data_IF_856542618573
#
_entry.id   IF_856542618573
#
_cell.length_a   1.000
_cell.length_b   1.000
_cell.length_c   1.000
_cell.angle_alpha   90.00
_cell.angle_beta   90.00
_cell.angle_gamma   90.00
#
_symmetry.space_group_name_H-M   'P 1'
#
loop_
_entity.id
_entity.type
_entity.pdbx_description
1 polymer ?
#
# COMPACT_ATOMS: atom_id res chain seq x y z
N UNK A 1 15.82 37.27 -15.22
CA UNK A 1 14.18 36.31 -15.74
C UNK A 1 14.09 35.46 -14.35
N UNK A 2 13.02 35.48 -13.69
CA UNK A 2 12.32 34.56 -12.53
C UNK A 2 13.05 33.42 -12.89
N UNK A 3 12.60 32.67 -13.63
CA UNK A 3 13.26 30.78 -14.33
C UNK A 3 14.60 31.12 -14.18
N UNK A 4 15.76 31.68 -14.71
CA UNK A 4 16.72 31.81 -14.37
C UNK A 4 17.40 31.71 -12.52
N UNK A 5 16.74 32.67 -11.92
CA UNK A 5 17.17 32.28 -10.27
C UNK A 5 16.28 30.96 -9.55
N UNK A 6 15.26 30.65 -10.14
CA UNK A 6 14.56 29.12 -9.68
C UNK A 6 15.31 27.81 -10.37
N UNK A 7 15.65 28.45 -11.54
CA UNK A 7 17.30 27.31 -12.30
C UNK A 7 17.99 26.68 -11.16
N UNK A 8 19.18 28.06 -11.11
CA UNK A 8 20.03 27.80 -10.11
C UNK A 8 19.96 27.38 -8.80
N UNK A 9 18.64 27.66 -8.32
CA UNK A 9 18.38 27.41 -6.69
C UNK A 9 18.36 25.66 -6.54
N UNK A 10 17.22 25.32 -8.06
CA UNK A 10 17.11 23.80 -7.75
C UNK A 10 18.57 22.93 -8.68
N UNK A 11 19.38 23.74 -9.42
CA UNK A 11 20.42 23.12 -9.17
C UNK A 11 21.45 22.61 -8.27
N UNK A 12 21.50 23.53 -7.27
CA UNK A 12 21.89 23.60 -6.21
C UNK A 12 21.66 22.49 -5.21
N UNK A 13 20.17 22.66 -5.35
CA UNK A 13 19.96 21.34 -4.28
C UNK A 13 19.68 20.32 -4.79
N UNK A 14 19.80 20.06 -5.87
CA UNK A 14 19.87 19.01 -7.04
C UNK A 14 21.31 18.13 -6.31
N UNK A 15 22.45 19.12 -6.20
CA UNK A 15 23.58 19.03 -6.15
C UNK A 15 23.94 18.29 -4.33
N UNK A 16 23.27 18.87 -3.28
CA UNK A 16 23.69 18.70 -2.44
C UNK A 16 22.42 17.32 -1.72
N UNK A 17 21.35 17.08 -2.76
CA UNK A 17 20.78 15.87 -2.76
C UNK A 17 21.75 14.32 -3.36
N UNK A 18 22.50 14.90 -4.09
CA UNK A 18 23.49 14.02 -4.88
C UNK A 18 24.31 13.66 -3.83
N UNK A 19 25.08 14.67 -3.15
CA UNK A 19 26.24 14.45 -1.77
C UNK A 19 25.72 14.36 -1.10
N UNK A 20 24.56 13.98 -0.61
CA UNK A 20 23.99 13.47 0.79
C UNK A 20 23.21 12.18 0.40
N UNK A 21 23.16 11.67 -0.73
CA UNK A 21 22.99 10.35 -1.50
C UNK A 21 21.31 9.90 -1.33
N UNK A 22 20.67 11.21 -1.53
CA UNK A 22 19.14 11.44 -1.25
C UNK A 22 18.65 11.60 -2.70
N UNK A 23 19.88 11.86 -3.88
CA UNK A 23 18.97 11.90 -5.14
C UNK A 23 18.27 10.10 -5.81
N UNK A 24 17.40 10.47 -5.88
CA UNK A 24 16.39 8.83 -6.44
C UNK A 24 16.76 9.05 -8.12
N UNK A 25 17.47 7.91 -8.09
CA UNK A 25 16.86 7.44 -9.81
C UNK A 25 16.41 6.08 -9.95
N UNK A 26 16.12 6.13 -11.26
CA UNK A 26 14.85 5.73 -11.52
C UNK A 26 15.75 4.20 -12.35
N UNK A 27 15.73 3.15 -11.71
CA UNK A 27 16.47 1.67 -12.57
C UNK A 27 14.81 1.07 -13.68
N UNK A 28 15.18 0.95 -14.97
CA UNK A 28 14.64 0.58 -15.81
C UNK A 28 14.80 -0.48 -15.75
N UNK A 29 13.26 -1.13 -16.03
CA UNK A 29 12.75 -2.69 -16.28
C UNK A 29 12.43 -3.02 -17.57
N UNK A 30 13.47 -3.74 -18.07
CA UNK A 30 13.35 -4.55 -19.34
C UNK A 30 12.25 -5.22 -20.14
N UNK A 31 11.45 -6.04 -19.15
CA UNK A 31 10.50 -7.27 -19.11
C UNK A 31 9.47 -6.38 -18.11
N UNK A 32 8.41 -7.20 -18.26
CA UNK A 32 7.34 -7.55 -17.64
C UNK A 32 7.59 -7.38 -15.85
N UNK A 33 6.52 -7.11 -15.25
CA UNK A 33 6.74 -7.47 -13.38
C UNK A 33 6.71 -8.97 -13.62
N UNK A 34 7.67 -9.55 -12.30
CA UNK A 34 7.35 -10.76 -11.89
C UNK A 34 8.43 -10.98 -10.92
N UNK A 35 8.72 -12.46 -10.41
CA UNK A 35 9.47 -12.92 -9.75
C UNK A 35 11.28 -12.55 -10.65
N UNK A 36 11.23 -12.60 -11.52
CA UNK A 36 12.39 -12.57 -12.39
C UNK A 36 12.18 -11.33 -13.17
N UNK A 37 12.98 -10.51 -13.50
CA UNK A 37 13.43 -9.35 -13.85
C UNK A 37 14.28 -8.67 -15.05
N UNK A 38 14.34 -8.38 -16.09
CA UNK A 38 15.62 -7.98 -16.63
C UNK A 38 15.34 -6.15 -16.16
N UNK A 39 16.79 -5.78 -16.23
CA UNK A 39 16.97 -4.26 -16.37
C UNK A 39 17.84 -3.83 -16.83
N UNK A 40 17.85 -2.11 -17.11
CA UNK A 40 18.27 -2.10 -18.00
C UNK A 40 20.09 -1.82 -17.96
N UNK A 41 20.78 -2.41 -19.11
CA UNK A 41 22.33 -2.89 -18.93
C UNK A 41 22.07 -4.60 -19.02
N UNK A 42 20.89 -5.22 -19.76
CA UNK A 42 21.27 -6.68 -19.87
C UNK A 42 21.29 -7.21 -18.60
N UNK A 43 21.42 -6.61 -17.40
CA UNK A 43 21.24 -7.69 -15.99
C UNK A 43 19.45 -8.36 -15.90
N UNK A 44 19.83 -9.45 -15.23
CA UNK A 44 18.46 -10.37 -14.99
C UNK A 44 18.69 -10.49 -13.42
N UNK A 45 17.62 -9.55 -12.69
CA UNK A 45 17.78 -10.06 -11.39
C UNK A 45 16.14 -10.59 -10.41
N UNK A 46 16.75 -11.15 -9.21
CA UNK A 46 15.05 -11.81 -8.96
C UNK A 46 14.36 -10.32 -8.17
N UNK A 47 13.16 -10.15 -8.31
CA UNK A 47 12.98 -8.91 -7.67
C UNK A 47 12.05 -9.08 -6.55
N UNK A 48 12.57 -8.34 -5.29
CA UNK A 48 12.27 -8.37 -4.32
C UNK A 48 11.91 -7.27 -3.46
N UNK A 49 11.32 -6.39 -4.31
CA UNK A 49 11.28 -4.52 -4.42
C UNK A 49 9.44 -4.60 -4.90
N UNK A 50 8.92 -5.26 -5.71
CA UNK A 50 7.92 -4.85 -6.05
C UNK A 50 6.26 -5.29 -5.32
N UNK A 51 5.28 -4.63 -4.97
CA UNK A 51 4.31 -4.90 -4.08
C UNK A 51 3.62 -5.93 -4.99
N UNK A 52 4.00 -6.78 -5.46
CA UNK A 52 3.06 -7.85 -6.11
C UNK A 52 2.79 -9.05 -5.23
N UNK A 53 2.22 -9.02 -4.58
CA UNK A 53 2.46 -10.01 -2.99
C UNK A 53 1.89 -11.58 -3.42
N UNK A 54 1.05 -11.15 -4.93
CA UNK A 54 0.28 -12.82 -5.33
C UNK A 54 1.23 -13.10 -6.27
N UNK A 55 1.72 -12.33 -6.74
CA UNK A 55 2.68 -12.60 -8.37
C UNK A 55 1.69 -12.45 -9.50
N UNK A 56 0.66 -11.78 -9.45
CA UNK A 56 -0.44 -11.56 -10.62
C UNK A 56 -0.28 -10.41 -11.81
N UNK A 57 0.98 -9.54 -11.25
CA UNK A 57 1.25 -8.28 -12.46
C UNK A 57 1.69 -9.10 -13.94
N UNK A 58 1.82 -10.18 -13.92
CA UNK A 58 2.39 -10.83 -15.31
C UNK A 58 1.25 -11.87 -15.30
N UNK A 59 0.05 -12.09 -14.92
CA UNK A 59 -0.79 -13.11 -14.70
C UNK A 59 -1.27 -13.30 -16.13
N UNK A 60 -1.30 -14.89 -16.89
CA UNK A 60 -1.54 -14.64 -18.13
C UNK A 60 -3.37 -14.48 -18.22
N UNK A 61 -4.25 -15.43 -17.38
CA UNK A 61 -5.58 -15.05 -17.21
C UNK A 61 -6.34 -13.56 -16.78
N UNK A 62 -4.95 -13.25 -15.77
CA UNK A 62 -5.58 -11.59 -15.57
C UNK A 62 -5.34 -10.43 -16.91
N UNK A 63 -4.31 -10.83 -17.86
CA UNK A 63 -4.08 -10.30 -18.99
C UNK A 63 -4.94 -10.61 -20.02
N UNK A 64 -5.45 -12.04 -20.09
CA UNK A 64 -6.69 -12.43 -20.81
C UNK A 64 -7.98 -11.56 -20.93
N UNK A 65 -8.26 -11.58 -19.46
CA UNK A 65 -9.17 -10.73 -18.94
C UNK A 65 -9.63 -9.18 -18.59
N UNK A 66 -8.53 -8.47 -19.37
CA UNK A 66 -8.11 -6.95 -19.70
C UNK A 66 -8.33 -6.76 -20.66
N UNK A 67 -7.96 -7.97 -21.67
CA UNK A 67 -7.65 -7.74 -23.10
C UNK A 67 -9.58 -8.28 -23.90
N UNK A 68 -9.81 -9.15 -22.85
CA UNK A 68 -11.75 -9.15 -23.40
C UNK A 68 -12.23 -7.83 -23.11
N UNK A 69 -11.97 -7.73 -21.97
CA UNK A 69 -13.09 -6.44 -21.42
C UNK A 69 -12.42 -5.17 -22.24
N UNK A 70 -11.57 -5.00 -22.66
CA UNK A 70 -11.49 -3.88 -23.36
C UNK A 70 -11.82 -3.98 -24.88
N UNK A 71 -11.93 -5.42 -25.13
CA UNK A 71 -12.50 -5.27 -27.07
C UNK A 71 -14.33 -5.20 -26.93
N UNK A 72 -14.94 -5.05 -25.88
CA UNK A 72 -16.06 -5.54 -25.47
C UNK A 72 -16.35 -3.71 -24.94
N UNK A 73 -15.80 -2.93 -24.15
CA UNK A 73 -16.24 -2.06 -23.23
C UNK A 73 -14.84 -1.12 -23.79
N UNK A 74 -13.98 -1.08 -25.24
CA UNK A 74 -13.27 -0.23 -25.16
C UNK A 74 -12.08 0.13 -24.05
N UNK A 75 -11.16 0.98 -24.54
CA UNK A 75 -10.15 1.28 -24.06
C UNK A 75 -10.17 2.46 -22.86
N UNK A 76 -11.19 3.59 -23.02
CA UNK A 76 -11.17 4.65 -22.16
C UNK A 76 -12.83 5.37 -22.33
N UNK A 77 -12.68 5.59 -20.77
CA UNK A 77 -14.40 6.35 -20.77
C UNK A 77 -14.51 7.46 -20.95
N UNK A 78 -13.40 8.56 -21.40
CA UNK A 78 -13.17 9.62 -21.90
C UNK A 78 -14.11 10.59 -20.96
N UNK A 79 -14.39 10.32 -19.76
CA UNK A 79 -15.64 10.98 -18.55
C UNK A 79 -15.26 10.94 -17.41
N UNK A 80 -15.89 11.41 -16.72
CA UNK A 80 -16.26 11.36 -14.96
C UNK A 80 -17.06 10.36 -14.97
N UNK A 81 -17.29 9.58 -13.73
CA UNK A 81 -18.20 8.90 -13.41
C UNK A 81 -20.05 9.36 -13.86
N UNK A 82 -20.08 10.52 -12.59
CA UNK A 82 -21.09 11.03 -12.83
C UNK A 82 -22.36 11.77 -14.32
N UNK A 83 -20.92 11.79 -15.02
CA UNK A 83 -21.36 12.31 -16.42
C UNK A 83 -22.35 11.60 -17.49
N UNK A 84 -21.25 10.67 -18.39
CA UNK A 84 -21.03 9.71 -19.37
C UNK A 84 -20.16 8.46 -19.16
N UNK A 85 -19.41 8.79 -18.05
CA UNK A 85 -17.83 7.31 -17.76
C UNK A 85 -18.57 6.43 -16.85
N UNK A 86 -19.36 6.69 -16.47
CA UNK A 86 -20.16 4.87 -15.70
C UNK A 86 -20.55 3.93 -16.41
N UNK A 87 -19.56 2.62 -16.44
CA UNK A 87 -20.31 1.25 -17.34
C UNK A 87 -20.72 0.64 -16.63
N UNK A 88 -22.05 -0.54 -16.86
CA UNK A 88 -22.32 -1.62 -16.25
C UNK A 88 -21.12 -2.17 -15.42
N UNK A 89 -19.97 -2.66 -16.00
CA UNK A 89 -18.48 -3.39 -15.14
C UNK A 89 -18.07 -2.31 -13.88
N UNK A 90 -18.28 -0.95 -14.32
CA UNK A 90 -17.67 -0.42 -12.98
C UNK A 90 -18.55 -0.72 -11.67
N UNK A 91 -20.19 -0.95 -11.65
CA UNK A 91 -21.23 -1.28 -10.95
C UNK A 91 -20.78 -2.58 -10.57
N UNK A 92 -20.33 -3.71 -11.41
CA UNK A 92 -20.06 -5.22 -10.92
C UNK A 92 -18.99 -4.83 -10.38
N UNK A 93 -17.94 -4.17 -10.53
CA UNK A 93 -16.61 -4.01 -9.34
C UNK A 93 -17.10 -3.55 -8.27
N UNK A 94 -17.76 -2.09 -7.97
CA UNK A 94 -18.03 -2.19 -6.80
C UNK A 94 -18.70 -3.15 -5.84
N UNK A 95 -19.86 -3.93 -6.43
CA UNK A 95 -20.61 -5.23 -5.47
C UNK A 95 -19.74 -6.50 -5.62
N UNK A 96 -18.86 -6.39 -6.54
CA UNK A 96 -18.15 -7.36 -6.22
C UNK A 96 -16.80 -6.97 -5.16
N UNK A 97 -16.02 -5.72 -4.56
CA UNK A 97 -15.04 -5.38 -3.99
C UNK A 97 -16.05 -5.19 -2.76
N UNK A 98 -17.61 -4.74 -2.56
CA UNK A 98 -18.02 -4.83 -1.04
C UNK A 98 -18.39 -6.14 -0.57
N UNK A 99 -18.66 -7.02 -1.49
CA UNK A 99 -19.14 -8.54 -1.11
C UNK A 99 -17.72 -9.39 -0.26
N UNK A 100 -16.40 -9.04 -1.26
CA UNK A 100 -15.28 -9.75 -1.16
C UNK A 100 -14.56 -8.70 0.19
N UNK A 101 -14.94 -7.56 0.26
CA UNK A 101 -14.07 -6.93 2.15
C UNK A 101 -15.59 -7.23 2.80
N UNK A 102 -16.88 -7.65 3.05
CA UNK A 102 -17.90 -7.20 4.19
C UNK A 102 -17.93 -6.44 3.72
N UNK A 103 -18.30 -5.37 3.37
CA UNK A 103 -18.89 -4.10 3.47
C UNK A 103 -20.32 -3.95 2.51
N UNK A 104 -20.86 -2.78 3.17
CA UNK A 104 -22.50 -2.27 2.57
C UNK A 104 -22.02 -1.76 1.25
N UNK A 105 -21.29 -1.33 0.63
CA UNK A 105 -21.12 -0.42 -0.22
C UNK A 105 -19.74 0.06 -0.99
N UNK A 106 -19.24 0.43 -2.13
CA UNK A 106 -17.89 0.57 -2.99
C UNK A 106 -18.42 1.62 -3.42
N UNK A 107 -16.87 2.46 -3.95
CA UNK A 107 -16.88 2.95 -4.49
C UNK A 107 -15.42 3.25 -5.34
N UNK A 108 -15.54 3.78 -6.69
CA UNK A 108 -13.83 2.99 -7.26
C UNK A 108 -13.60 4.79 -7.49
N UNK A 109 -11.75 4.66 -7.15
CA UNK A 109 -10.92 5.61 -7.69
C UNK A 109 -10.13 5.42 -8.75
N UNK A 110 -8.98 6.32 -9.45
CA UNK A 110 -8.51 5.70 -10.09
C UNK A 110 -7.07 5.57 -9.57
N UNK A 111 -6.98 5.54 -7.96
CA UNK A 111 -5.50 5.12 -6.96
C UNK A 111 -6.50 5.44 -5.61
N UNK A 112 -5.92 4.53 -5.14
CA UNK A 112 -6.51 4.51 -3.59
C UNK A 112 -5.69 5.72 -3.12
N UNK A 113 -4.76 6.92 -3.45
CA UNK A 113 -4.48 8.17 -2.83
C UNK A 113 -5.66 8.71 -3.37
N UNK A 114 -6.21 9.00 -4.43
CA UNK A 114 -7.44 9.75 -4.66
C UNK A 114 -8.79 8.94 -3.75
N UNK A 115 -8.30 7.94 -3.16
CA UNK A 115 -9.70 7.53 -2.52
C UNK A 115 -9.59 7.86 -1.11
N UNK A 116 -8.13 8.05 -0.25
CA UNK A 116 -7.69 9.01 0.96
C UNK A 116 -7.86 10.03 0.94
N UNK A 117 -7.37 10.50 -0.32
CA UNK A 117 -7.42 11.86 -0.44
C UNK A 117 -9.11 12.76 -0.50
N UNK A 118 -10.12 11.82 -0.98
CA UNK A 118 -11.66 12.04 -1.05
C UNK A 118 -12.27 11.48 -0.08
N UNK A 119 -12.05 11.42 0.93
CA UNK A 119 -12.72 10.46 2.29
C UNK A 119 -13.43 11.95 3.32
N UNK A 120 -11.92 12.58 3.86
CA UNK A 120 -12.11 13.38 4.92
C UNK A 120 -12.42 14.52 4.53
N UNK A 121 -12.45 15.16 3.62
CA UNK A 121 -12.97 17.00 3.46
C UNK A 121 -14.56 16.62 3.33
N UNK A 122 -14.89 15.42 2.23
CA UNK A 122 -16.63 15.37 2.70
C UNK A 122 -17.37 15.01 3.42
N UNK A 123 -16.63 14.05 4.27
CA UNK A 123 -17.33 13.64 5.33
C UNK A 123 -17.10 14.45 6.99
N UNK A 124 -16.04 15.06 7.23
CA UNK A 124 -16.06 15.51 8.35
C UNK A 124 -16.04 17.31 8.76
N UNK A 125 -16.67 17.94 9.30
CA UNK A 125 -16.66 19.46 9.24
C UNK A 125 -15.66 19.89 10.79
N UNK A 126 -15.82 21.04 10.86
CA UNK A 126 -15.00 21.85 11.99
C UNK A 126 -15.40 21.58 13.34
N UNK A 127 -16.93 21.08 13.38
CA UNK A 127 -16.79 20.25 14.45
C UNK A 127 -16.78 18.82 14.78
N UNK A 128 -15.90 18.17 13.87
CA UNK A 128 -15.13 16.87 13.80
C UNK A 128 -14.10 16.76 14.18
N UNK A 129 -13.47 15.61 14.50
CA UNK A 129 -12.17 15.73 14.88
C UNK A 129 -11.71 14.05 13.78
N UNK A 130 -10.62 14.12 13.48
CA UNK A 130 -10.03 13.22 12.60
C UNK A 130 -8.21 12.69 13.69
N UNK A 131 -8.48 11.42 14.21
CA UNK A 131 -7.03 11.06 15.29
C UNK A 131 -6.72 9.86 13.94
N UNK A 132 -5.18 10.21 14.00
CA UNK A 132 -4.00 9.44 12.68
C UNK A 132 -3.56 9.28 13.56
N UNK A 133 -2.74 7.68 12.95
CA UNK A 133 -1.37 7.01 13.37
C UNK A 133 -0.58 7.93 12.87
N UNK A 134 0.79 8.40 13.28
CA UNK A 134 1.49 9.01 12.92
C UNK A 134 2.53 8.21 11.65
N UNK A 135 2.57 7.33 11.60
CA UNK A 135 3.52 6.03 10.46
C UNK A 135 2.39 6.38 9.46
N UNK A 136 0.85 6.70 9.19
CA UNK A 136 -0.34 6.48 8.00
C UNK A 136 0.67 6.81 6.80
N UNK A 137 0.13 6.12 5.95
CA UNK A 137 0.29 6.58 4.53
C UNK A 137 0.43 8.26 3.96
N UNK A 138 1.22 8.71 3.30
CA UNK A 138 1.40 10.16 2.65
C UNK A 138 -0.24 10.14 2.22
N UNK A 139 -1.29 9.49 1.49
CA UNK A 139 -2.30 9.76 0.98
C UNK A 139 -3.61 10.20 2.29
N UNK A 140 -2.89 9.77 3.33
CA UNK A 140 -3.93 9.68 4.61
C UNK A 140 -3.93 11.08 5.16
N UNK A 141 -2.25 11.61 5.12
CA UNK A 141 -2.04 12.69 6.16
C UNK A 141 -2.31 13.61 4.85
N UNK A 142 -1.80 13.56 3.39
CA UNK A 142 -2.64 14.55 2.68
C UNK A 142 -4.15 14.78 2.87
N UNK A 143 -5.12 13.98 2.14
CA UNK A 143 -6.33 13.96 2.58
C UNK A 143 -6.99 14.46 4.07
N UNK A 144 -6.13 13.97 5.19
CA UNK A 144 -6.44 15.00 6.51
C UNK A 144 -6.00 16.62 6.78
N UNK A 145 -4.95 16.59 5.49
CA UNK A 145 -4.60 18.24 5.66
C UNK A 145 -5.43 18.88 4.74
N UNK A 146 -6.51 18.08 3.66
CA UNK A 146 -7.54 19.01 3.20
C UNK A 146 -8.74 18.91 4.13
N UNK A 147 -8.98 18.10 5.10
CA UNK A 147 -10.13 18.26 6.00
C UNK A 147 -10.04 19.73 6.88
N UNK A 148 -11.18 20.26 7.19
CA UNK A 148 -11.39 21.33 7.86
C UNK A 148 -11.35 20.62 9.70
N UNK A 149 -11.43 19.31 9.81
CA UNK A 149 -11.57 18.63 11.23
C UNK A 149 -10.73 19.15 12.22
N UNK A 150 -10.29 19.20 13.35
CA UNK A 150 -9.39 18.96 14.11
C UNK A 150 -8.84 17.56 14.44
N UNK A 151 -7.41 18.29 13.70
CA UNK A 151 -6.52 17.39 13.84
C UNK A 151 -5.76 17.32 15.24
N UNK A 152 -5.99 15.22 15.02
CA UNK A 152 -5.17 14.60 16.41
C UNK A 152 -4.35 13.70 16.05
N UNK A 153 -2.86 13.40 16.42
CA UNK A 153 -2.35 12.28 15.85
C UNK A 153 -1.81 11.85 16.93
N UNK A 154 -1.21 10.30 17.32
CA UNK A 154 -0.85 9.76 18.42
C UNK A 154 0.21 9.08 17.72
N UNK A 155 1.23 8.20 18.78
CA UNK A 155 2.48 7.74 18.10
C UNK A 155 2.03 5.93 17.86
N UNK A 156 3.03 5.65 16.48
CA UNK A 156 2.61 4.56 15.93
C UNK A 156 2.23 3.15 17.29
N UNK A 157 1.09 2.65 17.00
CA UNK A 157 0.98 1.56 17.68
C UNK A 157 0.59 1.39 18.97
N UNK A 158 0.31 3.18 19.51
CA UNK A 158 0.44 3.60 20.82
C UNK A 158 -0.91 3.56 21.51
N UNK A 159 -2.07 2.82 22.06
CA UNK A 159 -2.92 2.96 22.59
C UNK A 159 -3.49 4.14 23.19
N UNK A 160 -2.35 4.22 24.02
CA UNK A 160 -2.62 5.20 25.66
C UNK A 160 -2.98 6.34 24.87
N UNK A 161 -2.07 6.72 24.04
CA UNK A 161 -1.75 8.22 23.45
C UNK A 161 -3.02 8.35 22.08
N UNK A 162 -3.51 7.27 21.53
CA UNK A 162 -5.21 7.28 21.08
C UNK A 162 -6.10 7.34 21.80
N UNK A 163 -6.02 6.80 23.03
CA UNK A 163 -7.07 7.58 24.05
C UNK A 163 -7.39 8.65 24.60
N UNK A 164 -5.64 9.18 24.70
CA UNK A 164 -6.10 10.56 25.36
C UNK A 164 -6.37 11.62 23.77
N UNK A 165 -6.01 11.21 22.54
CA UNK A 165 -6.77 11.97 21.51
C UNK A 165 -8.04 11.35 21.63
N UNK A 166 -8.53 10.55 22.23
CA UNK A 166 -10.37 10.58 22.09
C UNK A 166 -10.84 11.14 22.83
N UNK A 167 -10.37 11.34 24.02
CA UNK A 167 -10.89 12.16 25.26
C UNK A 167 -10.75 13.52 25.01
N UNK A 168 -9.60 14.36 24.10
CA UNK A 168 -9.54 15.39 24.15
C UNK A 168 -10.25 15.75 22.77
N UNK A 169 -10.88 14.87 22.00
CA UNK A 169 -11.91 15.25 21.31
C UNK A 169 -13.69 15.09 21.58
N UNK A 170 -13.19 14.63 22.98
CA UNK A 170 -15.27 14.06 23.23
C UNK A 170 -16.22 15.58 22.73
N UNK A 171 -15.61 16.81 23.10
CA UNK A 171 -16.29 18.08 22.35
C UNK A 171 -16.86 17.85 21.12
N UNK A 172 -15.97 17.29 19.97
CA UNK A 172 -16.49 17.33 18.85
C UNK A 172 -17.91 16.30 18.54
N UNK A 173 -18.41 16.72 17.17
CA UNK A 173 -19.77 16.06 16.99
C UNK A 173 -19.70 14.53 16.44
N UNK A 174 -18.33 14.56 15.98
CA UNK A 174 -18.05 12.86 15.13
C UNK A 174 -15.81 12.98 15.42
N UNK A 175 -16.16 11.81 15.86
CA UNK A 175 -14.54 11.06 15.86
C UNK A 175 -14.02 10.54 14.97
N UNK A 176 -13.27 10.38 14.16
CA UNK A 176 -12.86 9.37 12.93
C UNK A 176 -11.18 8.73 13.73
N UNK A 177 -11.19 7.68 13.81
CA UNK A 177 -10.20 7.14 14.13
C UNK A 177 -9.61 6.71 12.74
N UNK A 178 -8.07 7.14 12.08
CA UNK A 178 -7.74 6.36 10.79
C UNK A 178 -6.52 6.22 11.09
N UNK A 179 -6.07 4.80 10.23
CA UNK A 179 -4.69 3.85 10.47
C UNK A 179 -4.69 3.50 9.08
N UNK A 180 -3.48 2.37 8.83
CA UNK A 180 -2.87 1.53 7.79
C UNK A 180 -3.25 0.30 8.50
N UNK A 181 -3.81 -0.32 7.23
CA UNK A 181 -3.83 -2.21 8.26
C UNK A 181 -2.72 -2.60 8.48
N UNK A 182 -1.84 -2.53 7.29
CA UNK A 182 -0.46 -2.99 6.75
C UNK A 182 0.61 -1.62 6.80
N UNK A 183 1.44 -1.36 7.97
CA UNK A 183 2.37 -0.38 7.74
C UNK A 183 3.28 -0.52 6.55
N UNK A 184 3.71 -0.13 5.51
CA UNK A 184 4.26 -0.46 4.56
C UNK A 184 6.28 -0.13 4.80
N UNK A 185 5.89 0.87 5.49
CA UNK A 185 7.86 0.66 5.70
C UNK A 185 8.36 -0.50 6.55
N UNK A 186 7.55 -0.82 7.83
CA UNK A 186 7.76 -1.71 8.60
C UNK A 186 6.84 -3.14 8.53
N UNK A 187 5.84 -3.30 7.82
CA UNK A 187 5.47 -4.57 7.70
C UNK A 187 4.86 -4.95 8.93
N UNK A 188 4.83 -4.26 10.16
CA UNK A 188 3.81 -4.76 10.91
C UNK A 188 2.09 -4.36 11.11
N UNK A 189 1.43 -4.92 11.30
CA UNK A 189 -0.14 -4.11 11.50
C UNK A 189 -0.67 -3.26 12.36
N UNK A 190 -1.51 -2.54 12.48
CA UNK A 190 -2.79 -1.77 13.13
C UNK A 190 -3.12 -2.87 14.14
N UNK A 191 -3.24 -2.67 15.62
CA UNK A 191 -3.85 -3.33 16.52
C UNK A 191 -5.51 -2.92 16.39
N UNK A 192 -6.49 -3.77 15.17
CA UNK A 192 -7.26 -3.38 14.93
C UNK A 192 -8.48 -3.51 16.41
N UNK A 193 -8.59 -4.88 16.64
CA UNK A 193 -8.63 -5.44 18.30
C UNK A 193 -8.84 -3.95 19.22
N UNK A 194 -7.69 -3.72 19.36
CA UNK A 194 -7.37 -2.38 20.61
C UNK A 194 -8.26 -1.34 20.01
N UNK A 195 -7.95 -0.84 18.57
CA UNK A 195 -8.16 0.33 18.05
C UNK A 195 -9.95 0.16 18.59
N UNK A 196 -10.43 -0.63 18.04
CA UNK A 196 -12.27 -0.66 17.87
C UNK A 196 -12.63 -0.84 19.11
N UNK A 197 -11.88 -1.47 19.94
CA UNK A 197 -12.41 -1.25 21.77
C UNK A 197 -12.22 -0.20 22.17
N UNK A 198 -11.19 0.96 21.75
CA UNK A 198 -11.45 2.53 22.18
C UNK A 198 -12.63 3.14 21.00
N UNK A 199 -12.37 2.73 19.84
CA UNK A 199 -13.80 3.44 18.71
C UNK A 199 -15.32 3.51 19.24
N UNK A 200 -15.35 1.84 20.33
CA UNK A 200 -16.83 1.65 21.48
C UNK A 200 -17.02 2.24 21.89
N UNK A 201 -16.26 2.60 22.93
CA UNK A 201 -16.07 3.26 24.19
C UNK A 201 -16.02 4.65 24.02
N UNK A 202 -15.56 5.67 23.13
CA UNK A 202 -15.95 6.52 23.20
C UNK A 202 -16.18 7.19 21.50
N UNK A 203 -17.40 6.13 21.07
CA UNK A 203 -18.28 6.57 20.35
C UNK A 203 -17.58 7.35 18.84
N UNK A 204 -16.84 6.67 18.08
CA UNK A 204 -15.63 6.85 17.00
C UNK A 204 -15.94 6.02 15.87
N UNK A 205 -15.53 6.15 14.83
CA UNK A 205 -15.61 5.60 13.60
C UNK A 205 -14.32 5.08 13.21
N UNK A 206 -14.53 3.93 12.60
CA UNK A 206 -12.64 3.08 12.47
C UNK A 206 -12.87 3.21 10.67
N UNK A 207 -11.98 3.94 10.12
CA UNK A 207 -10.97 4.22 9.32
C UNK A 207 -9.48 3.27 8.81
N UNK A 208 -9.67 2.06 8.20
CA UNK A 208 -8.44 1.56 7.38
C UNK A 208 -8.12 1.47 6.51
N UNK A 209 -6.94 1.87 5.62
CA UNK A 209 -6.18 1.56 4.50
C UNK A 209 -5.81 0.21 4.76
N UNK A 210 -6.29 -0.67 3.77
CA UNK A 210 -5.51 -2.25 3.88
C UNK A 210 -5.19 -2.36 2.72
N UNK A 211 -4.13 -1.04 1.72
CA UNK A 211 -3.72 -1.60 0.42
C UNK A 211 -2.87 -2.05 0.63
N UNK A 212 -1.82 -2.78 1.90
CA UNK A 212 -0.95 -3.65 1.59
C UNK A 212 -1.26 -4.77 2.49
N UNK A 213 -2.65 -5.33 2.57
CA UNK A 213 -2.94 -6.63 3.26
C UNK A 213 -3.77 -6.61 2.46
N UNK A 214 -5.20 -6.34 1.62
CA UNK A 214 -6.38 -7.10 0.68
C UNK A 214 -5.70 -7.91 -0.15
N UNK A 215 -5.96 -9.47 -0.29
CA UNK A 215 -5.65 -10.04 -1.26
C UNK A 215 -5.02 -10.80 -0.51
N UNK A 216 -4.16 -10.95 0.06
CA UNK A 216 -3.39 -11.51 1.19
C UNK A 216 -3.17 -11.71 2.69
N UNK A 217 -3.73 -11.03 3.00
CA UNK A 217 -3.94 -10.89 5.07
C UNK A 217 -5.29 -11.87 5.14
N UNK A 218 -5.23 -12.00 6.33
CA UNK A 218 -6.62 -13.07 7.18
C UNK A 218 -7.13 -14.09 6.18
N UNK A 219 -7.70 -14.91 6.74
CA UNK A 219 -8.06 -16.26 6.22
C UNK A 219 -8.30 -16.34 5.05
N UNK A 220 -9.17 -15.49 3.97
CA UNK A 220 -9.57 -15.81 3.04
C UNK A 220 -9.25 -14.58 2.23
N UNK A 221 -7.68 -13.74 2.87
CA UNK A 221 -7.13 -12.27 1.79
C UNK A 221 -8.26 -11.15 1.88
N UNK A 222 -9.17 -11.10 2.73
CA UNK A 222 -10.14 -9.88 2.86
C UNK A 222 -9.56 -8.84 3.51
N UNK A 223 -8.02 -8.64 4.35
CA UNK A 223 -7.49 -8.02 4.91
C UNK A 223 -7.51 -8.00 6.33
N UNK A 224 -6.72 -6.86 6.67
CA UNK A 224 -6.64 -6.99 8.36
C UNK A 224 -7.68 -6.58 9.40
N UNK A 225 -9.50 -6.61 8.80
CA UNK A 225 -10.35 -6.70 9.62
C UNK A 225 -10.81 -8.37 9.48
N UNK A 226 -10.14 -8.81 8.47
CA UNK A 226 -10.83 -10.46 8.92
C UNK A 226 -9.60 -11.36 9.91
N UNK A 227 -8.77 -10.74 9.58
CA UNK A 227 -7.17 -11.02 10.23
C UNK A 227 -7.40 -10.87 11.84
N UNK A 228 -8.34 -9.72 12.30
CA UNK A 228 -8.40 -9.39 13.42
C UNK A 228 -10.26 -10.02 13.90
N UNK A 229 -10.48 -10.07 13.54
CA UNK A 229 -12.38 -10.65 13.53
C UNK A 229 -12.74 -9.35 13.80
N UNK A 230 -12.93 -8.02 13.36
CA UNK A 230 -13.37 -6.85 13.91
C UNK A 230 -13.99 -6.41 12.07
N UNK A 231 -14.34 -7.24 11.14
CA UNK A 231 -14.91 -6.60 10.06
C UNK A 231 -16.33 -5.70 9.92
N UNK A 232 -16.84 -6.22 11.22
CA UNK A 232 -18.05 -5.72 11.21
C UNK A 232 -18.32 -4.29 12.21
N UNK A 233 -17.10 -3.82 12.66
CA UNK A 233 -16.78 -2.68 13.62
C UNK A 233 -16.09 -1.32 12.83
N UNK A 234 -15.51 -2.02 11.33
CA UNK A 234 -15.22 -0.79 10.45
C UNK A 234 -16.15 0.01 9.87
N UNK A 235 -16.29 1.09 9.79
CA UNK A 235 -16.90 1.75 8.82
C UNK A 235 -16.71 2.44 7.68
N UNK A 236 -15.00 2.17 7.29
CA UNK A 236 -14.37 2.26 5.74
C UNK A 236 -13.27 1.61 6.11
N UNK A 237 -13.15 1.36 4.60
CA UNK A 237 -11.73 0.43 4.12
C UNK A 237 -11.56 1.36 2.49
N UNK A 238 -10.33 1.68 2.74
CA UNK A 238 -9.47 1.81 1.23
C UNK A 238 -8.66 1.00 1.13
N UNK A 239 -8.39 0.65 -0.11
CA UNK A 239 -7.24 -0.46 -0.73
C UNK A 239 -7.37 -0.19 -2.09
N UNK A 240 -6.18 -0.68 -2.36
CA UNK A 240 -5.23 -0.27 -3.91
C UNK A 240 -5.64 -1.65 -4.50
N UNK A 241 -5.94 -1.32 -6.39
CA UNK A 241 -5.75 -2.02 -7.33
C UNK A 241 -4.29 -2.15 -7.38
N UNK A 242 -3.30 -1.63 -7.25
CA UNK A 242 -2.07 -1.34 -7.87
C UNK A 242 -0.94 -2.40 -7.15
N UNK A 243 -1.43 -3.15 -5.91
CA UNK A 243 -0.49 -4.11 -5.18
C UNK A 243 -1.16 -5.48 -5.44
N UNK A 244 -1.93 -6.37 -4.62
CA UNK A 244 -1.87 -8.03 -4.33
C UNK A 244 -3.60 -8.26 -5.48
N UNK A 245 -4.41 -7.05 -5.76
CA UNK A 245 -5.05 -7.35 -6.47
C UNK A 245 -4.62 -7.00 -8.07
N UNK A 246 -4.01 -7.59 -8.65
CA UNK A 246 -3.40 -7.49 -9.93
C UNK A 246 -2.07 -6.35 -9.92
N UNK A 247 -1.52 -5.20 -9.15
CA UNK A 247 -0.59 -4.58 -10.04
C UNK A 247 -0.69 -3.35 -10.83
N UNK A 248 -1.94 -2.76 -11.21
CA UNK A 248 -1.99 -1.94 -11.93
C UNK A 248 -2.25 -0.64 -11.54
N UNK A 249 -3.22 0.42 -11.64
CA UNK A 249 -3.41 1.32 -10.90
C UNK A 249 -4.93 1.22 -10.44
N UNK A 250 -5.79 1.92 -9.73
CA UNK A 250 -7.04 2.42 -9.16
C UNK A 250 -6.87 1.85 -7.87
N UNK A 251 -7.95 2.04 -6.94
CA UNK A 251 -8.68 1.81 -5.53
C UNK A 251 -9.82 1.67 -5.69
N UNK A 252 -10.25 1.61 -4.37
CA UNK A 252 -11.59 1.94 -3.77
C UNK A 252 -11.34 2.29 -2.03
N UNK A 253 -13.14 2.85 -2.07
CA UNK A 253 -13.21 3.19 -1.21
C UNK A 253 -14.05 2.28 -0.44
N UNK A 254 -14.64 1.27 0.33
CA UNK A 254 -15.50 0.10 0.91
C UNK A 254 -16.12 0.68 2.28
N UNK A 255 -17.32 0.79 2.87
CA UNK A 255 -18.00 1.26 3.78
C UNK A 255 -19.53 1.38 4.03
N UNK A 256 -19.86 1.96 5.16
CA UNK A 256 -21.41 2.48 5.51
C UNK A 256 -21.82 2.65 4.38
N UNK A 257 -22.92 2.18 3.54
CA UNK A 257 -24.14 2.73 2.48
C UNK A 257 -23.77 4.15 2.69
N UNK A 258 -24.22 4.95 3.62
CA UNK A 258 -24.63 6.34 3.78
C UNK A 258 -23.21 7.04 3.52
N UNK A 259 -21.87 6.59 4.56
CA UNK A 259 -20.55 7.26 4.08
C UNK A 259 -20.48 7.24 2.65
N UNK A 260 -21.23 6.15 1.97
CA UNK A 260 -20.33 5.63 0.36
C UNK A 260 -21.32 6.68 -0.65
N UNK A 261 -22.70 7.02 -0.17
CA UNK A 261 -23.42 7.32 -0.87
C UNK A 261 -22.94 8.94 -0.76
N UNK A 262 -21.75 9.76 0.45
CA UNK A 262 -22.17 11.23 0.51
C UNK A 262 -20.93 11.08 -0.43
N UNK A 263 -19.90 10.13 -0.52
CA UNK A 263 -18.51 10.19 -1.27
C UNK A 263 -19.01 10.27 -2.94
N UNK A 264 -19.90 9.28 -3.03
CA UNK A 264 -20.39 10.05 -5.13
C UNK A 264 -20.86 11.25 -5.15
N UNK A 265 -21.49 11.45 -3.86
CA UNK A 265 -21.87 13.32 -4.20
C UNK A 265 -21.13 14.47 -4.43
N UNK A 266 -19.96 13.96 -3.05
CA UNK A 266 -18.85 15.21 -2.85
C UNK A 266 -17.48 14.84 -2.96
N UNK A 267 -17.04 13.54 -2.89
CA UNK A 267 -15.52 13.14 -3.08
C UNK A 267 -15.19 13.97 -4.06
N UNK A 268 -14.41 14.97 -4.48
CA UNK A 268 -13.48 15.53 -5.31
C UNK A 268 -12.73 15.01 -6.39
N UNK A 269 -11.76 13.73 -5.64
CA UNK A 269 -11.08 13.05 -6.43
C UNK A 269 -12.43 12.10 -7.48
N UNK A 270 -13.46 11.91 -7.35
CA UNK A 270 -14.41 11.01 -7.84
C UNK A 270 -15.14 11.51 -8.76
N UNK A 271 -15.64 13.03 -8.47
CA UNK A 271 -16.19 13.79 -9.30
C UNK A 271 -15.58 14.57 -10.41
N UNK A 272 -14.11 14.52 -10.23
CA UNK A 272 -13.48 16.10 -11.06
C UNK A 272 -12.26 14.65 -11.52
N UNK A 273 -11.94 13.57 -11.78
CA UNK A 273 -11.10 12.46 -12.06
C UNK A 273 -12.06 11.55 -12.99
N UNK A 274 -10.76 11.38 -13.68
CA UNK A 274 -11.18 9.93 -15.41
C UNK A 274 -11.79 8.88 -14.44
N UNK A 275 -12.69 8.42 -15.31
CA UNK A 275 -13.40 6.94 -14.66
C UNK A 275 -12.11 5.87 -14.89
N UNK A 276 -12.06 5.09 -13.92
CA UNK A 276 -11.34 3.91 -13.75
C UNK A 276 -11.58 2.85 -15.30
N UNK A 277 -10.08 2.85 -16.25
CA UNK A 277 -10.34 2.41 -17.44
C UNK A 277 -10.93 0.87 -17.12
N UNK A 278 -11.23 0.76 -18.40
CA UNK A 278 -12.23 -0.61 -18.57
C UNK A 278 -11.49 -2.04 -18.06
N UNK A 279 -10.14 -1.59 -18.71
CA UNK A 279 -9.25 -3.29 -18.72
C UNK A 279 -8.96 -3.54 -17.15
N UNK A 280 -8.45 -2.50 -16.28
CA UNK A 280 -8.59 -2.81 -14.92
C UNK A 280 -9.46 -3.31 -14.37
N UNK A 281 -10.66 -2.79 -14.44
CA UNK A 281 -11.92 -3.30 -13.70
C UNK A 281 -11.95 -4.83 -14.13
N UNK A 282 -11.89 -5.14 -15.61
CA UNK A 282 -11.82 -6.31 -16.45
C UNK A 282 -11.05 -7.48 -15.27
N UNK A 283 -9.52 -7.12 -15.19
CA UNK A 283 -8.25 -7.54 -14.54
C UNK A 283 -8.30 -7.75 -13.10
N UNK A 284 -9.43 -6.81 -12.53
CA UNK A 284 -9.41 -6.89 -10.77
C UNK A 284 -11.00 -8.07 -10.54
N UNK A 285 -11.79 -7.68 -11.61
CA UNK A 285 -12.68 -8.76 -11.08
C UNK A 285 -12.56 -9.69 -11.35
N UNK A 286 -11.26 -10.77 -12.08
CA UNK A 286 -10.99 -11.72 -12.64
C UNK A 286 -9.77 -12.18 -11.36
N UNK A 287 -8.99 -11.07 -10.75
CA UNK A 287 -8.52 -11.38 -9.88
C UNK A 287 -8.94 -11.65 -8.22
N UNK A 288 -10.16 -11.01 -8.21
CA UNK A 288 -11.32 -11.41 -7.22
C UNK A 288 -11.92 -12.83 -7.36
N UNK A 289 -12.24 -13.19 -8.72
CA UNK A 289 -12.53 -14.13 -8.91
C UNK A 289 -11.76 -15.15 -8.21
N UNK A 290 -10.37 -15.35 -8.75
CA UNK A 290 -9.41 -16.07 -8.21
C UNK A 290 -8.94 -16.28 -6.93
N UNK A 291 -9.02 -15.21 -6.70
CA UNK A 291 -8.95 -15.37 -4.57
C UNK A 291 -10.04 -16.03 -4.40
N UNK A 292 -11.39 -15.85 -4.26
CA UNK A 292 -12.82 -16.66 -3.79
C UNK A 292 -12.63 -17.83 -4.62
N UNK A 293 -12.00 -18.72 -5.30
CA UNK A 293 -11.51 -20.33 -5.74
C UNK A 293 -10.62 -20.63 -5.04
N UNK A 294 -9.46 -19.92 -4.82
CA UNK A 294 -8.13 -20.54 -3.84
C UNK A 294 -7.90 -20.02 -3.33
N UNK A 295 -7.08 -20.05 -1.84
CA UNK A 295 -6.24 -20.14 -1.33
C UNK A 295 -4.81 -19.61 -1.45
N UNK A 296 -4.13 -20.55 -2.57
CA UNK A 296 -2.95 -20.89 -2.51
C UNK A 296 -1.78 -20.09 -2.88
N UNK A 297 -2.02 -19.13 -3.27
CA UNK A 297 -1.09 -17.89 -3.81
C UNK A 297 -0.76 -17.00 -2.14
N UNK A 298 -2.50 -17.27 -1.37
CA UNK A 298 -1.99 -16.83 -0.49
C UNK A 298 -1.09 -17.01 0.85
N UNK A 299 -1.57 -18.67 1.01
CA UNK A 299 -0.63 -19.36 2.07
C UNK A 299 0.96 -19.21 1.34
N UNK A 300 1.01 -19.51 -0.33
CA UNK A 300 2.08 -19.44 -0.44
C UNK A 300 3.03 -18.10 0.05
N UNK A 301 2.35 -17.08 0.06
CA UNK A 301 3.46 -15.59 0.31
C UNK A 301 3.17 -15.66 1.42
N UNK A 302 2.43 -15.97 2.61
CA UNK A 302 2.52 -16.34 4.02
C UNK A 302 4.47 -17.13 4.44
N UNK A 303 4.18 -18.73 3.66
CA UNK A 303 4.87 -19.56 3.93
C UNK A 303 6.58 -19.02 3.60
N UNK A 304 6.42 -18.25 2.18
CA UNK A 304 7.50 -17.75 1.65
C UNK A 304 8.10 -16.40 2.63
N UNK A 305 7.18 -15.49 3.53
CA UNK A 305 7.84 -14.57 4.14
C UNK A 305 8.20 -15.13 5.45
N UNK A 306 7.40 -16.17 5.83
CA UNK A 306 8.02 -17.03 7.75
C UNK A 306 9.29 -17.62 7.29
N UNK A 307 9.29 -18.10 5.84
CA UNK A 307 11.00 -19.17 5.78
C UNK A 307 11.96 -17.83 5.53
N UNK A 308 11.69 -16.76 4.60
CA UNK A 308 12.54 -15.69 4.43
C UNK A 308 12.84 -15.16 5.86
N UNK A 309 11.69 -14.97 6.55
CA UNK A 309 12.08 -14.10 8.25
C UNK A 309 13.05 -15.05 9.19
N UNK A 310 12.39 -16.35 8.99
CA UNK A 310 13.54 -17.05 9.82
C UNK A 310 15.11 -17.44 9.12
N UNK A 311 15.29 -17.08 8.31
CA UNK A 311 16.31 -17.25 7.79
C UNK A 311 17.47 -16.11 7.72
N UNK A 312 16.94 -14.75 7.64
CA UNK A 312 17.39 -13.39 8.01
C UNK A 312 17.76 -13.77 9.35
N UNK A 313 16.73 -13.58 10.46
CA UNK A 313 17.34 -13.33 11.34
C UNK A 313 18.32 -14.45 12.27
N UNK A 314 17.99 -15.65 11.30
CA UNK A 314 19.05 -16.86 12.32
C UNK A 314 20.53 -16.52 11.36
N UNK A 315 20.40 -15.20 10.71
CA UNK A 315 21.88 -15.03 9.74
C UNK A 315 22.32 -13.94 10.80
N UNK A 316 21.67 -13.55 11.90
CA UNK A 316 22.05 -12.16 12.27
C UNK A 316 21.41 -10.71 11.99
N UNK A 317 20.87 -10.55 10.81
CA UNK A 317 20.35 -9.35 10.95
C UNK A 317 19.38 -8.69 11.87
N UNK A 318 19.11 -7.73 11.80
CA UNK A 318 18.20 -6.64 12.27
C UNK A 318 17.03 -6.55 10.90
N UNK A 319 15.85 -6.90 11.32
CA UNK A 319 14.53 -7.26 11.27
C UNK A 319 13.51 -6.46 12.09
N UNK A 320 12.55 -5.75 11.24
CA UNK A 320 11.65 -5.21 12.28
C UNK A 320 11.04 -6.49 12.28
N UNK A 321 10.33 -7.03 13.59
CA UNK A 321 9.45 -7.51 13.82
C UNK A 321 7.88 -7.81 13.26
N UNK A 322 7.93 -8.79 13.24
CA UNK A 322 5.90 -8.84 11.99
C UNK A 322 5.63 -10.36 11.75
N UNK A 323 4.98 -10.25 10.43
CA UNK A 323 4.50 -11.24 9.97
C UNK A 323 4.00 -11.31 8.81
N UNK A 324 4.00 -9.81 8.06
CA UNK A 324 3.26 -9.96 7.04
C UNK A 324 4.65 -9.58 5.63
N UNK A 325 4.32 -10.37 4.49
CA UNK A 325 5.60 -10.25 3.23
C UNK A 325 6.37 -8.95 2.82
N UNK A 326 6.25 -7.97 4.07
CA UNK A 326 7.03 -6.94 4.50
C UNK A 326 8.06 -7.05 5.10
N UNK A 327 9.60 -7.29 4.89
CA UNK A 327 10.32 -7.75 5.55
C UNK A 327 11.43 -6.65 5.91
N UNK A 328 11.62 -5.62 6.55
CA UNK A 328 12.50 -4.46 6.32
C UNK A 328 13.72 -4.69 7.46
N UNK A 329 14.89 -5.13 6.46
CA UNK A 329 16.58 -5.05 6.94
C UNK A 329 16.86 -4.31 7.26
N UNK A 330 16.90 -3.45 8.49
CA UNK A 330 17.67 -2.47 9.45
C UNK A 330 19.20 -2.16 9.00
N UNK A 331 19.23 -1.02 8.42
CA UNK A 331 20.65 -0.55 8.47
C UNK A 331 21.22 1.28 9.02
N UNK A 332 19.93 1.60 9.72
CA UNK A 332 20.18 2.77 9.98
C UNK A 332 20.94 3.74 8.88
N UNK A 333 21.78 3.48 8.47
CA UNK A 333 22.46 4.70 7.74
C UNK A 333 22.77 4.36 6.34
N UNK A 334 22.30 5.84 5.54
CA UNK A 334 21.45 5.47 4.30
C UNK A 334 22.78 5.33 2.92
N UNK A 335 24.01 5.49 3.34
CA UNK A 335 25.05 5.25 2.28
C UNK A 335 24.90 3.97 2.52
N UNK A 336 25.22 3.30 3.69
CA UNK A 336 25.27 1.64 3.85
C UNK A 336 23.96 1.45 3.53
N UNK A 337 23.06 1.73 3.25
CA UNK A 337 21.73 0.95 2.45
C UNK A 337 21.39 1.12 1.12
N UNK A 338 21.52 1.82 0.39
CA UNK A 338 22.25 2.31 -0.38
C UNK A 338 23.41 1.32 -1.30
N UNK A 339 24.63 1.53 -0.69
CA UNK A 339 25.34 0.10 -1.32
C UNK A 339 25.29 -0.61 -1.09
N UNK A 340 24.52 -1.56 -0.39
CA UNK A 340 24.32 -2.64 -0.17
C UNK A 340 23.18 -3.01 -0.69
N UNK A 341 22.30 -2.25 -1.42
CA UNK A 341 21.35 -2.36 -2.93
C UNK A 341 21.94 -2.77 -3.80
N UNK A 342 23.17 -1.81 -3.82
CA UNK A 342 23.44 -1.51 -5.36
C UNK A 342 24.72 -3.30 -5.44
N UNK A 343 25.62 -3.39 -4.21
CA UNK A 343 26.10 -4.88 -4.48
C UNK A 343 24.75 -5.72 -4.68
N UNK A 344 23.82 -5.74 -3.84
CA UNK A 344 22.50 -6.81 -4.30
C UNK A 344 22.14 -7.02 -6.06
N UNK A 345 22.29 -6.00 -6.52
CA UNK A 345 21.75 -5.75 -7.51
C UNK A 345 23.01 -6.45 -8.51
N UNK A 346 24.13 -6.19 -8.26
CA UNK A 346 25.40 -7.05 -8.77
C UNK A 346 25.07 -8.35 -8.95
N UNK A 347 24.55 -9.05 -7.54
CA UNK A 347 24.44 -10.70 -7.50
C UNK A 347 23.20 -10.84 -7.44
N UNK A 348 22.61 -10.07 -8.68
CA UNK A 348 21.24 -10.32 -9.36
C UNK A 348 19.66 -10.18 -8.57
N UNK A 349 19.81 -10.20 -7.44
CA UNK A 349 18.68 -9.17 -6.81
C UNK A 349 18.51 -7.83 -6.90
N UNK A 350 17.28 -7.52 -6.45
CA UNK A 350 16.84 -6.39 -6.76
C UNK A 350 16.07 -5.81 -5.65
N UNK A 351 16.27 -4.72 -5.08
CA UNK A 351 15.90 -3.98 -3.74
C UNK A 351 16.79 -2.90 -4.32
N UNK A 352 15.74 -1.90 -3.06
CA UNK A 352 15.88 -0.53 -2.86
C UNK A 352 16.19 -0.41 -1.52
N UNK A 353 17.12 0.43 -1.32
CA UNK A 353 17.54 1.34 0.22
C UNK A 353 16.32 2.07 0.32
N UNK A 354 15.59 2.27 1.41
CA UNK A 354 14.70 3.69 1.99
C UNK A 354 15.92 4.36 2.82
N UNK A 355 15.67 5.58 2.37
CA UNK A 355 16.14 6.80 3.58
C UNK A 355 15.33 7.79 3.07
N UNK A 356 15.57 8.68 3.79
CA UNK A 356 14.63 9.99 4.30
C UNK A 356 14.56 10.60 2.97
N UNK A 357 13.17 11.16 2.77
CA UNK A 357 12.22 11.65 3.72
C UNK A 357 11.34 10.21 3.22
N UNK A 358 11.63 9.14 2.95
CA UNK A 358 10.44 7.99 3.23
C UNK A 358 10.52 7.37 4.45
N UNK A 359 11.59 7.53 5.22
CA UNK A 359 11.73 6.80 6.17
C UNK A 359 12.29 7.45 7.10
N UNK A 360 12.43 8.02 8.32
CA UNK A 360 12.75 8.97 9.34
C UNK A 360 14.51 8.63 9.14
N UNK A 361 15.41 10.02 9.67
CA UNK A 361 16.51 9.75 9.63
C UNK A 361 17.29 8.91 10.50
N UNK A 362 17.92 8.21 10.54
CA UNK A 362 18.70 6.91 11.30
C UNK A 362 18.11 5.76 11.64
N UNK A 363 16.62 5.32 10.31
CA UNK A 363 16.09 4.62 9.96
C UNK A 363 16.02 3.94 8.75
N UNK A 364 17.33 4.05 8.05
CA UNK A 364 17.41 3.45 6.93
C UNK A 364 17.21 2.26 6.66
N UNK A 365 16.95 1.60 5.52
CA UNK A 365 16.59 0.06 5.51
C UNK A 365 16.35 -0.61 4.37
N UNK A 366 16.54 -1.85 3.81
CA UNK A 366 16.38 -2.50 2.44
C UNK A 366 14.76 -3.11 2.91
N UNK A 367 13.22 -2.52 2.25
CA UNK A 367 12.63 -3.73 2.83
C UNK A 367 12.67 -4.24 1.22
N UNK A 368 12.54 -5.86 1.95
CA UNK A 368 12.11 -6.70 1.32
C UNK A 368 10.55 -7.15 1.15
N UNK A 369 10.17 -7.78 -0.48
CA UNK A 369 8.64 -8.24 -0.33
C UNK A 369 8.48 -8.91 -1.12
N UNK A 370 8.23 -10.01 0.09
CA UNK A 370 7.83 -11.22 -0.47
C UNK A 370 6.83 -11.78 -1.29
N UNK A 371 6.99 -12.36 -2.14
CA UNK A 371 5.67 -12.53 -3.33
C UNK A 371 5.02 -14.11 -3.39
N UNK A 372 4.22 -14.83 -3.95
CA UNK A 372 3.79 -15.69 -4.51
C UNK A 372 5.00 -16.40 -5.02
N UNK A 373 4.91 -15.60 -6.22
CA UNK A 373 5.83 -15.55 -7.47
C UNK A 373 7.24 -16.54 -7.56
N UNK A 374 7.67 -15.91 -5.88
CA UNK A 374 9.07 -16.58 -5.27
C UNK A 374 9.50 -17.96 -5.31
N UNK A 375 9.60 -18.55 -6.12
CA UNK A 375 9.95 -20.19 -5.85
C UNK A 375 10.97 -20.38 -4.32
N UNK A 376 11.27 -21.54 -3.79
CA UNK A 376 12.11 -21.60 -2.52
C UNK A 376 13.53 -21.50 -3.12
N UNK A 377 14.31 -22.09 -4.47
CA UNK A 377 15.08 -21.32 -4.77
C UNK A 377 15.60 -20.07 -4.90
N UNK A 378 14.89 -19.20 -5.56
CA UNK A 378 14.71 -17.55 -5.29
C UNK A 378 14.84 -17.40 -3.87
N UNK A 379 14.27 -17.84 -3.24
CA UNK A 379 14.67 -17.22 -1.28
C UNK A 379 16.15 -17.93 -1.33
N UNK A 380 16.32 -19.16 -1.18
CA UNK A 380 17.71 -19.33 -1.05
C UNK A 380 18.51 -18.52 -1.06
N UNK A 381 18.48 -18.47 -3.19
CA UNK A 381 19.47 -17.50 -3.59
C UNK A 381 19.57 -15.98 -2.96
N UNK A 382 18.77 -15.69 -2.65
CA UNK A 382 18.59 -14.04 -2.12
C UNK A 382 19.03 -14.47 -1.01
N UNK A 383 18.74 -14.98 -0.02
CA UNK A 383 18.99 -15.15 1.07
C UNK A 383 20.68 -15.61 1.13
N UNK A 384 21.47 -16.11 0.48
CA UNK A 384 22.78 -16.68 0.04
C UNK A 384 23.62 -15.15 -0.41
N UNK A 385 23.26 -14.32 -1.29
CA UNK A 385 23.64 -12.84 -1.32
C UNK A 385 23.23 -11.93 -0.41
N UNK A 386 22.10 -12.22 0.32
CA UNK A 386 22.07 -11.40 1.84
C UNK A 386 23.11 -11.42 2.68
N UNK A 387 23.44 -12.94 2.84
CA UNK A 387 24.38 -13.41 3.62
C UNK A 387 25.98 -13.24 3.38
N UNK A 388 26.19 -13.22 1.93
CA UNK A 388 27.61 -12.54 1.31
C UNK A 388 27.91 -11.31 1.71
N UNK A 389 27.18 -10.34 1.54
CA UNK A 389 26.72 -8.99 1.20
C UNK A 389 27.12 -8.52 3.03
N UNK A 390 26.17 -9.38 3.19
CA UNK A 390 26.27 -8.76 5.25
C UNK A 390 27.58 -8.98 5.88
N UNK A 391 28.18 -9.96 5.07
CA UNK A 391 29.72 -9.86 5.66
C UNK A 391 30.68 -9.29 5.16
N UNK A 392 30.48 -8.90 4.24
CA UNK A 392 31.61 -8.14 3.67
C UNK A 392 31.60 -6.75 3.91
N UNK A 393 30.26 -6.34 4.39
CA UNK A 393 30.01 -5.22 4.98
C UNK A 393 30.27 -5.01 6.54
N UNK A 394 30.03 -6.51 7.15
CA UNK A 394 30.54 -6.05 8.62
C UNK A 394 29.09 -5.66 9.02
N UNK A 395 28.02 -6.65 9.15
CA UNK A 395 26.32 -6.43 9.40
C UNK A 395 26.26 -8.01 10.30
N UNK A 396 26.72 -8.90 9.53
CA UNK A 396 26.51 -10.05 10.08
C UNK A 396 28.06 -10.89 10.95
#
# INVERSE_FOLDING_TARGET
MAYGKIKSDLQELFTELKEQGLYKEERILTTPQGAKIGVQGGKEALNFCANNYLGLGNNPEVIKAAQDIMNYWGYGCNSVRFICGTQAIHKQLEEAMSKFLGMEDTILYAACFDANGGLFEPLLGEDSAVISDELNHASIIDGVRLCKAKRLRYKHSNMEELEIALKESKDCTYRLICTDGVFSMDGDMAKLDEICNLADKYDALVMVDDSHATGYIGKTGRGTPEYFGVTDRIDVITTTFGKALGGANGGCTSGRKEIIELLRQRSRPYLFSNTLAPSIVGATLKVLEMLSRSNELRDKVWENASYFRKEMVSAGFDIVPGNTAIVPIMLYEAPLAIKMADMLLEEGVYVIGFVYPVVPKGKARIRVQLSAAHSKEDLDFTIAAFKKIGRELGLI
#
